data_IF_706560881541
#
_entry.id   IF_706560881541
#
_cell.length_a   1.000
_cell.length_b   1.000
_cell.length_c   1.000
_cell.angle_alpha   90.00
_cell.angle_beta   90.00
_cell.angle_gamma   90.00
#
_symmetry.space_group_name_H-M   'P 1'
#
loop_
_entity.id
_entity.type
_entity.pdbx_description
1 polymer ?
#
# COMPACT_ATOMS: atom_id res chain seq x y z
N UNK A 1 -3.14 18.40 1.21
CA UNK A 1 -2.82 17.09 0.80
C UNK A 1 -4.07 16.92 -0.16
N UNK A 2 -3.49 16.10 -1.73
CA UNK A 2 -4.56 15.94 -2.36
C UNK A 2 -5.15 14.37 -1.59
N UNK A 3 -6.38 14.50 -2.03
CA UNK A 3 -7.35 13.65 -2.08
C UNK A 3 -7.03 11.90 -2.39
N UNK A 4 -6.43 11.84 -3.44
CA UNK A 4 -5.31 11.13 -3.75
C UNK A 4 -4.44 10.11 -2.98
N UNK A 5 -3.68 11.11 -2.55
CA UNK A 5 -2.83 10.52 -1.58
C UNK A 5 -2.84 10.21 -0.06
N UNK A 6 -4.06 10.85 0.60
CA UNK A 6 -4.77 10.27 1.53
C UNK A 6 -5.30 8.99 0.88
N UNK A 7 -6.31 8.48 -0.09
CA UNK A 7 -6.81 7.36 -0.37
C UNK A 7 -5.83 6.17 -0.82
N UNK A 8 -4.45 6.43 -1.16
CA UNK A 8 -2.93 5.36 -1.61
C UNK A 8 -2.90 5.06 0.21
N UNK A 9 -2.78 6.54 0.92
CA UNK A 9 -2.42 5.79 2.30
C UNK A 9 -3.09 4.90 3.02
N UNK A 10 -4.51 4.97 3.30
CA UNK A 10 -5.86 4.27 3.55
C UNK A 10 -5.39 2.90 2.61
N UNK A 11 -4.88 2.64 1.35
CA UNK A 11 -5.29 1.44 1.06
C UNK A 11 -3.32 0.67 1.34
N UNK A 12 -2.94 1.42 1.64
CA UNK A 12 -1.67 0.75 1.88
C UNK A 12 -1.62 0.28 3.18
N UNK A 13 -2.53 1.10 4.15
CA UNK A 13 -2.79 0.33 5.63
C UNK A 13 -3.30 -0.43 5.32
N UNK A 14 -4.67 -0.73 4.92
CA UNK A 14 -5.78 -2.08 4.58
C UNK A 14 -5.11 -3.17 4.39
N UNK A 15 -3.96 -2.98 3.12
CA UNK A 15 -3.07 -4.08 2.59
C UNK A 15 -2.39 -4.53 3.61
N UNK A 16 -1.32 -3.98 4.18
CA UNK A 16 -0.44 -3.97 5.63
C UNK A 16 -1.01 -4.78 6.82
N UNK A 17 -2.62 -4.46 6.91
CA UNK A 17 -3.38 -5.44 7.89
C UNK A 17 -3.97 -6.66 7.30
N UNK A 18 -4.33 -6.52 6.07
CA UNK A 18 -5.38 -7.90 5.28
C UNK A 18 -3.91 -8.96 5.31
N UNK A 19 -2.36 -8.77 4.81
CA UNK A 19 -1.46 -9.62 5.14
C UNK A 19 -1.27 -10.20 6.49
N UNK A 20 -1.70 -9.31 7.44
CA UNK A 20 -1.39 -10.67 9.10
C UNK A 20 -2.39 -11.09 9.46
N UNK A 21 -3.19 -11.04 8.81
CA UNK A 21 -4.49 -11.91 9.08
C UNK A 21 -4.29 -13.29 9.20
N UNK A 22 -4.72 -13.86 10.44
CA UNK A 22 -4.77 -15.24 11.03
C UNK A 22 -5.16 -16.34 9.56
N UNK A 23 -4.84 -17.41 9.15
CA UNK A 23 -5.19 -18.46 8.48
C UNK A 23 -5.31 -17.84 6.82
N UNK A 24 -4.58 -17.01 6.24
CA UNK A 24 -4.62 -16.27 5.02
C UNK A 24 -3.73 -17.58 4.18
N UNK A 25 -4.22 -17.48 2.89
CA UNK A 25 -3.82 -18.57 2.23
C UNK A 25 -2.48 -18.20 1.77
N UNK A 26 -1.20 -18.32 1.16
CA UNK A 26 -0.08 -18.43 0.95
C UNK A 26 0.00 -17.67 -0.43
N UNK A 27 -0.70 -18.08 -1.70
CA UNK A 27 -0.38 -17.90 -2.60
C UNK A 27 -1.69 -16.59 -2.70
N UNK A 28 -2.35 -16.04 -2.12
CA UNK A 28 -2.99 -14.86 -1.58
C UNK A 28 -2.23 -13.76 -1.50
N UNK A 29 -1.47 -13.97 -0.20
CA UNK A 29 -0.38 -13.40 0.61
C UNK A 29 0.75 -13.02 -0.33
N UNK A 30 1.10 -13.92 -1.48
CA UNK A 30 2.52 -13.27 -2.16
C UNK A 30 1.61 -12.47 -3.20
N UNK A 31 0.17 -12.22 -3.64
CA UNK A 31 -0.20 -11.48 -4.50
C UNK A 31 -0.51 -10.10 -3.67
N UNK A 32 -1.42 -10.44 -2.67
CA UNK A 32 -1.11 -8.62 -1.68
C UNK A 32 0.13 -8.37 -1.16
N UNK A 33 1.05 -9.28 -1.28
CA UNK A 33 2.71 -8.27 -0.78
C UNK A 33 2.93 -7.99 -2.49
N UNK A 34 2.52 -8.21 -2.99
CA UNK A 34 3.04 -7.80 -4.46
C UNK A 34 2.34 -6.39 -4.96
N UNK A 35 1.10 -6.67 -4.43
CA UNK A 35 0.02 -5.25 -4.32
C UNK A 35 0.37 -3.97 -3.66
N UNK A 36 0.99 -4.68 -2.48
CA UNK A 36 1.32 -3.73 -1.62
C UNK A 36 2.50 -3.24 -1.93
N UNK A 37 3.53 -3.39 -2.07
CA UNK A 37 4.91 -3.42 -3.24
C UNK A 37 4.45 -1.93 -4.23
N UNK A 38 3.71 -2.34 -5.06
CA UNK A 38 2.85 -1.57 -5.51
C UNK A 38 2.59 -0.26 -5.34
N UNK A 39 1.81 0.17 -4.32
CA UNK A 39 1.17 0.79 -3.71
C UNK A 39 2.26 1.70 -2.74
N UNK A 40 2.91 0.92 -1.91
CA UNK A 40 4.09 1.76 -1.19
C UNK A 40 5.23 2.65 -2.74
N UNK A 41 5.44 1.88 -3.73
CA UNK A 41 6.25 2.57 -4.89
C UNK A 41 5.59 4.11 -5.43
N UNK A 42 4.18 3.81 -5.32
CA UNK A 42 3.04 5.09 -5.97
C UNK A 42 3.08 5.97 -4.64
N UNK A 43 3.42 5.53 -3.50
CA UNK A 43 3.15 6.62 -1.90
C UNK A 43 4.48 7.14 -2.45
N UNK A 44 5.90 6.01 -2.98
CA UNK A 44 6.92 6.85 -2.92
C UNK A 44 6.64 8.03 -4.09
N UNK A 45 6.80 7.97 -5.13
CA UNK A 45 6.56 8.85 -5.86
C UNK A 45 5.73 10.04 -5.87
N UNK A 46 5.01 9.92 -5.06
CA UNK A 46 3.67 11.04 -4.93
C UNK A 46 4.37 11.94 -4.08
N UNK A 47 5.03 11.18 -3.27
CA UNK A 47 5.69 11.74 -2.22
C UNK A 47 7.04 13.06 -2.78
N UNK A 48 8.22 12.32 -3.89
CA UNK A 48 9.19 12.85 -4.34
C UNK A 48 8.30 13.73 -5.17
N UNK A 49 7.60 13.62 -6.17
CA UNK A 49 7.15 14.62 -6.98
C UNK A 49 6.16 15.90 -6.39
N UNK A 50 5.88 15.87 -5.04
CA UNK A 50 5.11 16.55 -4.44
C UNK A 50 5.97 16.97 -3.57
N UNK A 51 7.25 17.29 -2.98
CA UNK A 51 8.24 17.09 -2.28
C UNK A 51 8.04 17.39 -0.26
N UNK A 52 7.08 16.03 -0.78
CA UNK A 52 6.15 15.81 0.77
C UNK A 52 7.00 14.83 1.23
N UNK A 53 8.49 15.98 2.13
CA UNK A 53 9.00 15.14 3.59
C UNK A 53 8.38 14.25 4.20
#
# INVERSE_FOLDING_TARGET
>A
MSTYYKDIQIVKHALQFYITRPNANEKDLEKEKKLLKKVENEVSNFKKSNHIK
#
